data_IF_480495599982
#
_entry.id   IF_480495599982
#
_cell.length_a   1.000
_cell.length_b   1.000
_cell.length_c   1.000
_cell.angle_alpha   90.00
_cell.angle_beta   90.00
_cell.angle_gamma   90.00
#
_symmetry.space_group_name_H-M   'P 1'
#
loop_
_entity.id
_entity.type
_entity.pdbx_description
1 polymer ?
#
# COMPACT_ATOMS: atom_id res chain seq x y z
N UNK A 1 43.93 30.90 81.16
CA UNK A 1 43.16 30.98 80.21
C UNK A 1 41.80 31.73 79.65
N UNK A 2 42.27 32.15 78.38
CA UNK A 2 41.04 32.80 77.63
C UNK A 2 40.09 32.66 76.77
N UNK A 3 38.83 33.04 76.66
CA UNK A 3 37.92 32.51 76.29
C UNK A 3 37.45 32.76 74.73
N UNK A 4 37.73 31.39 74.24
CA UNK A 4 37.99 31.47 72.95
C UNK A 4 36.49 31.27 72.41
N UNK A 5 36.04 33.18 72.11
CA UNK A 5 34.53 33.52 71.54
C UNK A 5 34.40 33.15 70.23
N UNK A 6 33.33 31.84 69.73
CA UNK A 6 33.24 31.14 68.58
C UNK A 6 32.08 32.65 67.94
N UNK A 7 32.47 32.96 66.49
CA UNK A 7 30.96 33.64 65.83
C UNK A 7 30.74 32.56 64.86
N UNK A 8 29.56 32.52 65.15
CA UNK A 8 28.87 31.57 64.39
C UNK A 8 28.66 32.82 62.57
N UNK A 9 29.07 31.52 61.49
CA UNK A 9 29.03 32.20 60.51
C UNK A 9 27.32 32.77 59.84
N UNK A 10 27.75 33.92 59.00
CA UNK A 10 26.77 34.77 58.55
C UNK A 10 26.22 34.09 57.46
N UNK A 11 25.80 32.90 57.53
CA UNK A 11 25.68 32.78 55.77
C UNK A 11 24.05 32.01 55.57
N UNK A 12 23.30 32.24 56.51
CA UNK A 12 22.06 31.87 56.61
C UNK A 12 20.87 32.79 55.22
N UNK A 13 21.35 34.19 55.23
CA UNK A 13 20.67 35.18 54.36
C UNK A 13 20.74 35.08 53.04
N UNK A 14 21.89 34.69 52.20
CA UNK A 14 22.48 33.78 51.17
C UNK A 14 21.68 32.71 50.72
N UNK A 15 21.51 31.77 51.52
CA UNK A 15 21.14 30.92 51.04
C UNK A 15 19.08 30.84 51.03
N UNK A 16 18.67 31.49 51.85
CA UNK A 16 17.19 31.59 52.00
C UNK A 16 17.15 32.56 50.64
N UNK A 17 17.55 33.47 50.33
CA UNK A 17 17.48 34.80 49.10
C UNK A 17 18.03 33.75 47.60
N UNK A 18 18.56 32.53 47.65
CA UNK A 18 18.75 31.87 46.19
C UNK A 18 17.78 30.42 46.37
N UNK A 19 17.25 30.19 47.73
CA UNK A 19 16.27 29.07 47.55
C UNK A 19 14.98 29.84 46.98
N UNK A 20 14.75 31.18 47.59
CA UNK A 20 13.42 31.57 47.02
C UNK A 20 13.49 31.88 45.60
N UNK A 21 14.60 32.20 44.99
CA UNK A 21 14.82 32.42 43.16
C UNK A 21 14.49 31.41 42.65
N UNK A 22 15.05 30.01 43.22
CA UNK A 22 14.91 28.82 42.68
C UNK A 22 13.72 28.11 42.77
N UNK A 23 12.94 28.90 43.83
CA UNK A 23 11.41 28.33 43.64
C UNK A 23 10.44 29.25 42.78
N UNK A 24 11.09 30.37 42.50
CA UNK A 24 9.90 31.31 41.92
C UNK A 24 10.02 30.77 40.36
N UNK A 25 11.35 30.45 40.09
CA UNK A 25 11.74 30.12 38.46
C UNK A 25 11.60 28.88 38.24
N UNK A 26 11.39 27.92 39.49
CA UNK A 26 10.04 26.63 39.15
C UNK A 26 8.73 26.79 38.91
N UNK A 27 8.27 27.87 39.64
CA UNK A 27 7.01 28.00 39.51
C UNK A 27 7.01 28.79 38.03
N UNK A 28 7.20 29.36 37.88
CA UNK A 28 7.35 30.16 36.67
C UNK A 28 7.01 29.50 35.52
N UNK A 29 8.57 28.33 35.30
CA UNK A 29 8.63 27.12 34.37
C UNK A 29 7.73 26.27 34.21
N UNK A 30 7.06 26.14 35.40
CA UNK A 30 5.79 25.08 35.51
C UNK A 30 4.30 25.66 34.95
N UNK A 31 4.48 26.89 35.26
CA UNK A 31 3.33 27.61 34.35
C UNK A 31 3.31 28.00 33.45
N UNK A 32 4.48 27.88 33.09
CA UNK A 32 4.31 28.74 31.43
C UNK A 32 4.76 27.41 30.56
N UNK A 33 5.08 25.80 31.17
CA UNK A 33 4.79 24.55 30.10
C UNK A 33 2.98 24.36 30.62
N UNK A 34 2.28 25.10 31.97
CA UNK A 34 0.81 24.08 31.58
C UNK A 34 0.10 25.75 30.85
N UNK A 35 0.55 26.45 30.47
CA UNK A 35 -0.06 27.19 29.62
C UNK A 35 0.05 26.74 28.09
N UNK A 36 1.67 26.39 27.39
CA UNK A 36 2.05 25.80 26.17
C UNK A 36 1.03 24.96 26.12
N UNK A 37 1.04 23.57 27.02
CA UNK A 37 0.39 22.59 26.94
C UNK A 37 -1.64 22.76 26.78
N UNK A 38 -1.68 23.73 27.12
CA UNK A 38 -3.20 24.15 26.62
C UNK A 38 -2.88 24.79 25.75
N UNK A 39 -2.01 25.68 25.31
CA UNK A 39 -2.41 26.06 23.63
C UNK A 39 -2.41 24.95 22.98
N UNK A 40 -1.30 24.33 22.98
CA UNK A 40 -0.96 23.32 22.33
C UNK A 40 -2.44 22.06 21.73
N UNK A 41 -3.12 21.81 23.30
CA UNK A 41 -4.27 21.10 22.95
C UNK A 41 -5.14 21.83 22.50
N UNK A 42 -5.65 23.31 22.29
CA UNK A 42 -6.31 23.84 21.93
C UNK A 42 -5.89 24.27 20.11
N UNK A 43 -5.32 24.56 20.08
CA UNK A 43 -4.70 24.16 18.63
C UNK A 43 -4.91 22.68 18.06
N UNK A 44 -4.51 21.76 18.63
CA UNK A 44 -4.62 20.71 17.92
C UNK A 44 -6.11 20.32 17.84
N UNK A 45 -7.59 20.75 18.92
CA UNK A 45 -8.85 21.00 18.82
C UNK A 45 -9.12 21.76 17.54
N UNK A 46 -8.54 22.65 16.82
CA UNK A 46 -8.70 23.73 16.22
C UNK A 46 -8.15 22.86 14.74
N UNK A 47 -6.95 22.30 14.39
CA UNK A 47 -6.72 21.57 13.83
C UNK A 47 -7.61 20.32 13.15
N UNK A 48 -8.16 19.59 14.13
CA UNK A 48 -9.00 18.55 13.86
C UNK A 48 -10.42 18.89 13.57
N UNK A 49 -11.36 19.92 13.79
CA UNK A 49 -12.14 20.69 13.30
C UNK A 49 -12.12 20.86 11.75
N UNK A 50 -10.74 21.59 11.42
CA UNK A 50 -10.41 22.02 10.00
C UNK A 50 -10.49 20.31 9.44
N UNK A 51 -9.43 19.48 9.65
CA UNK A 51 -9.76 18.31 9.28
C UNK A 51 -11.05 17.54 9.09
N UNK A 52 -12.04 17.50 9.75
CA UNK A 52 -12.84 17.43 9.67
C UNK A 52 -14.00 17.74 8.69
N UNK A 53 -14.22 19.24 8.62
CA UNK A 53 -14.79 20.13 7.44
C UNK A 53 -14.30 19.97 6.25
N UNK A 54 -12.72 19.66 6.16
CA UNK A 54 -12.31 19.37 5.14
C UNK A 54 -12.40 17.87 4.52
N UNK A 55 -12.89 17.03 5.28
CA UNK A 55 -13.57 16.01 5.05
C UNK A 55 -15.32 15.72 4.18
N UNK A 56 -15.70 16.98 5.31
CA UNK A 56 -17.05 16.87 4.34
C UNK A 56 -17.41 17.34 3.47
N UNK A 57 -16.31 18.54 2.59
CA UNK A 57 -16.46 19.30 2.09
C UNK A 57 -15.75 18.84 0.32
N UNK A 58 -15.05 17.39 0.55
CA UNK A 58 -15.17 16.08 -0.37
C UNK A 58 -16.19 15.09 -0.29
N UNK A 59 -17.40 15.43 -1.31
CA UNK A 59 -18.29 14.15 -1.57
C UNK A 59 -18.01 12.89 -1.66
N UNK A 60 -18.50 11.89 -0.55
CA UNK A 60 -17.69 10.44 -0.86
C UNK A 60 -18.63 9.86 -2.10
N UNK A 61 -17.53 10.05 -3.16
CA UNK A 61 -18.79 9.60 -4.47
C UNK A 61 -17.73 10.47 -5.59
N UNK A 62 -16.70 11.10 -5.55
CA UNK A 62 -16.56 11.81 -6.43
C UNK A 62 -14.70 10.59 -7.39
N UNK A 63 -15.50 9.71 -8.23
CA UNK A 63 -14.90 8.68 -9.39
C UNK A 63 -13.63 9.75 -10.12
N UNK A 64 -12.43 9.56 -9.79
CA UNK A 64 -11.53 9.76 -10.62
C UNK A 64 -11.57 10.24 -11.67
N UNK A 65 -12.85 9.65 -12.35
CA UNK A 65 -13.11 10.00 -13.74
C UNK A 65 -13.51 11.25 -14.16
N UNK A 66 -13.70 12.30 -13.20
CA UNK A 66 -14.59 13.36 -13.52
C UNK A 66 -13.68 14.63 -13.11
N UNK A 67 -12.48 14.61 -12.94
CA UNK A 67 -11.37 15.41 -12.64
C UNK A 67 -10.54 15.59 -14.38
N UNK A 68 -11.43 15.00 -15.29
CA UNK A 68 -10.72 15.06 -16.26
C UNK A 68 -11.08 16.42 -17.69
N UNK A 69 -12.45 16.92 -17.13
CA UNK A 69 -13.25 18.07 -17.91
C UNK A 69 -13.06 19.38 -17.33
N UNK A 70 -12.44 19.53 -16.17
CA UNK A 70 -11.94 21.14 -15.76
C UNK A 70 -11.01 21.86 -16.71
N UNK A 71 -11.50 21.88 -18.13
CA UNK A 71 -11.19 22.75 -19.31
C UNK A 71 -11.01 24.21 -18.32
N UNK A 72 -9.62 24.36 -18.87
CA UNK A 72 -8.83 25.48 -18.68
C UNK A 72 -9.82 26.93 -19.20
N UNK A 73 -10.31 27.64 -18.67
CA UNK A 73 -10.73 28.75 -19.29
C UNK A 73 -10.11 29.57 -20.36
N UNK A 74 -10.05 29.25 -21.68
CA UNK A 74 -10.16 30.04 -22.61
C UNK A 74 -10.17 31.30 -22.71
N UNK A 75 -9.55 32.97 -22.61
CA UNK A 75 -9.91 34.04 -22.86
C UNK A 75 -9.79 34.12 -24.29
N UNK A 76 -10.92 34.85 -24.52
CA UNK A 76 -10.77 36.06 -25.49
C UNK A 76 -11.22 35.67 -26.79
N UNK A 77 -12.58 36.04 -27.11
CA UNK A 77 -12.82 37.18 -28.09
C UNK A 77 -12.91 36.95 -29.50
N UNK A 78 -13.45 36.31 -30.51
CA UNK A 78 -14.04 37.41 -31.65
C UNK A 78 -15.62 37.07 -32.26
N UNK A 79 -16.04 37.98 -32.91
CA UNK A 79 -17.94 37.76 -33.03
C UNK A 79 -17.29 37.31 -34.70
N UNK A 80 -18.65 36.35 -35.40
CA UNK A 80 -19.08 36.71 -36.30
C UNK A 80 -20.26 36.23 -37.06
N UNK A 81 -21.30 36.51 -36.96
CA UNK A 81 -22.43 35.99 -37.67
C UNK A 81 -22.94 35.83 -38.92
N UNK A 82 -23.99 34.22 -39.12
CA UNK A 82 -24.23 34.28 -39.92
C UNK A 82 -24.48 32.61 -40.98
N UNK A 83 -25.51 31.96 -40.45
CA UNK A 83 -26.08 31.52 -41.54
C UNK A 83 -26.82 30.58 -41.19
N UNK A 84 -28.64 30.54 -41.27
CA UNK A 84 -29.42 29.94 -41.54
C UNK A 84 -29.25 28.31 -41.55
N UNK A 85 -29.53 27.25 -41.29
CA UNK A 85 -30.73 26.18 -42.25
C UNK A 85 -31.43 25.33 -41.29
N UNK A 86 -32.73 24.98 -41.47
CA UNK A 86 -33.72 23.85 -40.77
C UNK A 86 -32.95 22.32 -41.68
N UNK A 87 -33.20 21.38 -41.12
CA UNK A 87 -33.52 20.09 -40.95
C UNK A 87 -33.34 19.36 -39.90
N UNK A 88 -33.47 18.42 -39.31
CA UNK A 88 -35.37 17.86 -39.48
C UNK A 88 -34.71 16.23 -39.31
N UNK A 89 -35.64 15.67 -38.16
CA UNK A 89 -35.65 14.28 -37.33
C UNK A 89 -35.40 13.09 -38.40
N UNK A 90 -34.13 12.23 -38.15
CA UNK A 90 -34.50 10.98 -38.45
C UNK A 90 -33.78 10.31 -37.19
N UNK A 91 -34.77 8.82 -36.71
CA UNK A 91 -34.31 7.72 -36.27
C UNK A 91 -33.41 7.44 -34.72
N UNK A 92 -34.18 7.26 -33.94
CA UNK A 92 -33.93 6.47 -32.84
C UNK A 92 -34.56 5.15 -33.02
N UNK A 93 -33.31 4.36 -32.91
CA UNK A 93 -33.40 2.93 -32.23
C UNK A 93 -31.60 2.27 -32.25
N UNK A 94 -31.73 1.92 -31.50
CA UNK A 94 -30.18 0.69 -30.76
C UNK A 94 -28.59 1.18 -30.87
N UNK A 95 -28.20 1.51 -29.95
CA UNK A 95 -27.49 0.58 -29.25
C UNK A 95 -26.71 1.45 -28.35
N UNK A 96 -26.46 0.76 -26.72
CA UNK A 96 -25.64 1.65 -26.11
C UNK A 96 -24.67 0.56 -26.53
N UNK A 97 -23.32 1.09 -26.84
CA UNK A 97 -21.79 0.58 -26.72
C UNK A 97 -20.50 1.71 -26.59
N UNK A 98 -20.96 2.15 -24.97
CA UNK A 98 -19.40 2.84 -24.77
C UNK A 98 -18.46 1.77 -25.31
N UNK A 99 -17.57 2.25 -25.57
CA UNK A 99 -15.71 1.78 -26.22
C UNK A 99 -15.45 3.10 -24.77
N UNK A 100 -14.99 1.86 -23.65
CA UNK A 100 -14.56 2.18 -22.49
C UNK A 100 -13.26 1.21 -22.80
N UNK A 101 -12.20 1.73 -23.17
CA UNK A 101 -10.69 0.56 -23.10
C UNK A 101 -10.60 -0.09 -21.58
N UNK A 102 -11.30 -1.18 -21.48
CA UNK A 102 -11.19 -2.13 -20.75
C UNK A 102 -9.56 -2.74 -20.94
N UNK A 103 -8.25 -2.19 -20.08
CA UNK A 103 -7.40 -2.91 -19.53
C UNK A 103 -7.13 -4.54 -19.22
N UNK A 104 -6.95 -4.99 -20.40
CA UNK A 104 -7.67 -6.44 -19.98
C UNK A 104 -6.87 -7.45 -19.00
N UNK A 105 -7.52 -7.97 -17.58
CA UNK A 105 -6.80 -8.77 -16.65
C UNK A 105 -6.00 -9.73 -17.59
N UNK A 106 -5.12 -10.79 -17.34
CA UNK A 106 -4.40 -11.37 -17.72
C UNK A 106 -5.26 -12.78 -17.37
N UNK A 107 -5.51 -13.58 -19.02
CA UNK A 107 -6.41 -14.49 -19.06
C UNK A 107 -6.60 -15.45 -18.22
N UNK A 108 -7.68 -15.79 -17.60
CA UNK A 108 -7.71 -16.97 -16.78
C UNK A 108 -8.41 -17.92 -17.78
N UNK A 109 -7.12 -18.93 -17.59
CA UNK A 109 -7.24 -20.37 -18.62
C UNK A 109 -7.45 -21.35 -17.59
N UNK A 110 -8.92 -21.16 -17.48
CA UNK A 110 -9.43 -22.84 -17.00
C UNK A 110 -9.88 -23.63 -18.44
N UNK A 111 -8.89 -24.70 -18.31
CA UNK A 111 -8.95 -25.42 -19.40
C UNK A 111 -10.24 -26.15 -19.49
N UNK A 112 -10.95 -26.00 -20.61
CA UNK A 112 -12.69 -26.70 -20.52
C UNK A 112 -11.93 -28.17 -20.53
N UNK A 113 -12.88 -29.03 -20.22
CA UNK A 113 -13.06 -30.74 -20.56
C UNK A 113 -13.08 -30.21 -21.82
N UNK A 114 -12.36 -31.04 -22.48
CA UNK A 114 -11.74 -31.90 -24.11
C UNK A 114 -13.25 -32.02 -24.87
N UNK A 115 -13.02 -31.51 -25.72
CA UNK A 115 -14.49 -30.81 -27.03
C UNK A 115 -14.28 -32.38 -27.29
N UNK A 116 -15.76 -32.73 -27.43
CA UNK A 116 -16.20 -34.02 -28.77
C UNK A 116 -15.42 -34.54 -29.26
N UNK A 117 -15.23 -35.25 -29.72
CA UNK A 117 -14.76 -35.65 -31.22
C UNK A 117 -15.61 -35.10 -32.25
N UNK A 118 -14.60 -34.82 -33.36
CA UNK A 118 -14.93 -33.89 -34.06
C UNK A 118 -16.23 -35.11 -35.39
N UNK A 119 -17.15 -34.50 -35.77
CA UNK A 119 -18.55 -35.39 -36.63
C UNK A 119 -17.11 -36.56 -37.82
N UNK A 120 -17.33 -37.10 -37.77
CA UNK A 120 -16.64 -38.06 -39.38
C UNK A 120 -17.20 -37.06 -40.30
N UNK A 121 -16.06 -37.06 -41.57
CA UNK A 121 -16.89 -36.18 -42.82
C UNK A 121 -17.72 -36.76 -43.36
N UNK A 122 -18.37 -36.24 -44.25
CA UNK A 122 -19.22 -36.70 -45.00
C UNK A 122 -18.57 -37.37 -46.21
N UNK A 123 -18.74 -38.86 -46.16
CA UNK A 123 -18.91 -39.66 -47.58
C UNK A 123 -18.84 -39.01 -48.34
N UNK A 124 -17.95 -39.35 -49.36
CA UNK A 124 -17.35 -38.94 -50.73
C UNK A 124 -18.31 -39.15 -51.81
N UNK A 125 -18.95 -38.56 -52.90
CA UNK A 125 -19.60 -39.89 -53.81
C UNK A 125 -18.48 -39.99 -54.64
N UNK A 126 -19.45 -41.63 -55.00
CA UNK A 126 -19.06 -42.48 -55.72
C UNK A 126 -18.43 -42.11 -56.58
N UNK A 127 -16.89 -42.03 -57.05
CA UNK A 127 -16.08 -41.78 -58.01
C UNK A 127 -16.52 -42.31 -59.47
N UNK A 128 -16.33 -42.54 -60.13
CA UNK A 128 -15.89 -43.08 -61.36
C UNK A 128 -14.71 -44.13 -61.48
N UNK A 129 -14.94 -45.17 -61.87
CA UNK A 129 -13.76 -46.24 -62.03
C UNK A 129 -12.57 -45.27 -62.67
N UNK A 130 -11.54 -44.92 -62.15
CA UNK A 130 -10.24 -44.43 -62.49
C UNK A 130 -8.94 -44.68 -61.89
N UNK A 131 -7.76 -45.16 -62.61
CA UNK A 131 -6.33 -45.49 -62.04
C UNK A 131 -5.87 -44.70 -61.43
N UNK A 132 -6.11 -43.42 -60.11
CA UNK A 132 -5.67 -43.21 -59.36
C UNK A 132 -5.08 -43.78 -57.95
N UNK A 133 -4.08 -42.81 -57.72
CA UNK A 133 -3.32 -43.25 -56.36
C UNK A 133 -4.15 -42.99 -55.53
N UNK A 134 -3.99 -43.48 -54.13
CA UNK A 134 -4.47 -43.26 -52.73
C UNK A 134 -3.97 -41.60 -52.69
N UNK A 135 -4.73 -40.72 -52.43
CA UNK A 135 -4.07 -39.67 -51.80
C UNK A 135 -3.36 -39.49 -50.54
N UNK A 136 -2.39 -38.61 -50.08
CA UNK A 136 -1.68 -38.92 -49.09
C UNK A 136 -2.43 -38.59 -47.57
N UNK A 137 -2.22 -39.51 -46.71
CA UNK A 137 -2.52 -39.47 -45.26
C UNK A 137 -2.58 -37.97 -45.26
N UNK A 138 -4.07 -37.04 -44.64
CA UNK A 138 -3.78 -35.87 -44.15
C UNK A 138 -3.13 -36.17 -42.68
N UNK A 139 -2.31 -36.18 -42.30
CA UNK A 139 -1.27 -35.84 -41.05
C UNK A 139 -1.75 -34.47 -40.90
N UNK A 140 -2.86 -34.31 -40.05
CA UNK A 140 -3.28 -33.20 -39.38
C UNK A 140 -2.00 -32.71 -38.76
N UNK A 141 -1.26 -31.54 -38.84
CA UNK A 141 -0.12 -30.41 -38.43
C UNK A 141 -0.90 -30.17 -37.09
N UNK A 142 -1.62 -30.95 -35.83
CA UNK A 142 -1.72 -30.02 -34.69
C UNK A 142 -0.26 -29.57 -34.16
N UNK A 143 -0.32 -28.61 -34.86
CA UNK A 143 0.02 -27.40 -33.96
C UNK A 143 0.47 -27.98 -32.64
N UNK A 144 1.77 -27.88 -31.96
CA UNK A 144 1.99 -27.75 -30.78
C UNK A 144 1.11 -26.74 -29.90
N UNK A 145 0.29 -27.33 -29.39
CA UNK A 145 -0.50 -26.39 -28.43
C UNK A 145 0.64 -26.01 -27.50
N UNK A 146 0.51 -24.53 -27.03
CA UNK A 146 1.27 -23.50 -26.12
C UNK A 146 0.54 -24.11 -24.62
N UNK A 147 1.65 -25.27 -24.16
CA UNK A 147 1.73 -25.44 -23.16
C UNK A 147 1.47 -24.39 -21.76
N UNK A 148 0.42 -23.75 -21.94
CA UNK A 148 0.36 -22.96 -20.42
C UNK A 148 1.03 -23.64 -19.27
N UNK A 149 2.10 -22.34 -18.84
CA UNK A 149 2.94 -23.36 -17.65
C UNK A 149 2.31 -23.70 -16.37
N UNK A 150 2.43 -25.11 -16.18
CA UNK A 150 1.07 -25.86 -15.21
C UNK A 150 1.38 -25.45 -13.93
N UNK A 151 2.46 -24.15 -13.48
CA UNK A 151 2.36 -23.77 -12.02
C UNK A 151 3.19 -22.04 -12.85
N UNK A 152 2.44 -21.34 -12.31
CA UNK A 152 3.57 -19.80 -12.10
C UNK A 152 4.45 -19.65 -11.12
N UNK A 153 5.60 -19.76 -11.71
CA UNK A 153 6.63 -20.03 -11.57
C UNK A 153 7.11 -18.17 -10.68
N UNK A 154 7.47 -18.07 -9.47
CA UNK A 154 7.81 -17.00 -9.36
C UNK A 154 8.99 -16.46 -10.06
N UNK A 155 8.72 -14.96 -10.38
CA UNK A 155 9.42 -14.45 -11.21
C UNK A 155 11.16 -14.56 -10.53
N UNK A 156 11.95 -13.99 -11.44
CA UNK A 156 13.32 -14.20 -10.78
C UNK A 156 13.90 -13.99 -9.48
N UNK A 157 14.58 -14.15 -9.22
CA UNK A 157 15.18 -13.22 -7.71
C UNK A 157 13.84 -12.89 -6.74
N UNK A 158 12.37 -13.78 -7.14
CA UNK A 158 11.57 -13.76 -5.63
C UNK A 158 11.67 -15.14 -4.99
N UNK A 159 11.22 -15.10 -4.20
CA UNK A 159 11.72 -16.27 -2.92
C UNK A 159 9.95 -16.75 -3.02
N UNK A 160 9.41 -18.04 -3.47
CA UNK A 160 8.31 -18.77 -3.42
C UNK A 160 8.12 -18.83 -1.63
N UNK A 161 6.45 -18.79 -1.16
CA UNK A 161 6.17 -19.69 -0.22
C UNK A 161 4.58 -19.86 -0.56
N UNK A 162 4.52 -20.82 -0.21
CA UNK A 162 2.84 -20.85 -0.49
C UNK A 162 2.20 -20.95 -1.88
N UNK A 163 1.33 -19.61 -1.73
CA UNK A 163 0.85 -18.72 -2.83
C UNK A 163 1.21 -17.61 -3.41
N UNK A 164 2.30 -17.22 -2.78
CA UNK A 164 2.94 -15.99 -2.93
C UNK A 164 4.19 -16.08 -3.12
N UNK A 165 4.92 -15.04 -4.22
CA UNK A 165 5.91 -14.54 -4.59
C UNK A 165 6.88 -13.10 -3.62
N UNK A 166 7.73 -13.20 -3.19
CA UNK A 166 8.12 -12.37 -1.99
C UNK A 166 9.44 -12.18 -2.38
N UNK A 167 10.18 -10.72 -2.87
CA UNK A 167 11.06 -9.51 -3.21
C UNK A 167 11.66 -9.13 -2.23
N UNK A 168 12.59 -9.48 -1.52
CA UNK A 168 13.65 -8.64 -0.98
C UNK A 168 14.05 -7.61 -1.83
N UNK A 169 13.47 -6.26 -0.49
CA UNK A 169 14.36 -5.09 -1.94
C UNK A 169 15.87 -4.62 -1.29
N UNK A 170 16.70 -4.31 -2.87
CA UNK A 170 17.95 -4.00 -2.69
C UNK A 170 18.32 -2.48 -2.19
N UNK A 171 17.60 -1.71 -1.78
CA UNK A 171 17.75 -0.32 -1.28
C UNK A 171 16.78 -0.14 -0.14
N UNK A 172 17.02 0.91 0.75
CA UNK A 172 15.77 1.34 1.50
C UNK A 172 14.84 2.76 1.05
N UNK A 173 13.56 2.69 1.79
CA UNK A 173 12.74 3.68 1.69
C UNK A 173 11.88 3.94 2.69
N UNK A 174 11.00 5.22 2.71
CA UNK A 174 10.14 5.39 3.23
C UNK A 174 8.69 4.53 3.11
N UNK A 175 7.79 4.63 3.87
CA UNK A 175 6.88 3.54 3.88
C UNK A 175 6.15 3.57 2.26
N UNK A 176 5.82 4.70 1.95
CA UNK A 176 4.70 5.57 1.11
C UNK A 176 5.85 5.18 -0.56
N UNK A 177 7.12 5.15 -0.58
CA UNK A 177 7.83 4.71 -1.58
C UNK A 177 7.80 3.34 -2.10
N UNK A 178 7.95 2.52 -0.31
CA UNK A 178 8.27 1.22 -0.57
C UNK A 178 6.99 0.77 -0.88
N UNK A 179 5.45 1.05 -0.88
CA UNK A 179 4.69 0.77 -1.21
C UNK A 179 4.70 1.17 -2.47
N UNK A 180 4.99 2.20 -2.91
CA UNK A 180 4.62 2.39 -4.49
C UNK A 180 5.67 1.53 -5.24
N UNK A 181 6.64 1.35 -5.04
CA UNK A 181 7.57 0.71 -5.37
C UNK A 181 6.85 -1.12 -5.67
N UNK A 182 6.19 -1.54 -4.81
CA UNK A 182 6.01 -3.11 -4.66
C UNK A 182 4.63 -3.36 -6.12
N UNK A 183 4.10 -2.03 -5.86
CA UNK A 183 2.93 -1.54 -7.19
C UNK A 183 3.30 -1.47 -7.97
N UNK A 184 4.29 -0.81 -8.47
CA UNK A 184 4.80 -0.74 -9.66
C UNK A 184 5.54 -2.58 -10.27
N UNK A 185 5.81 -2.86 -9.50
CA UNK A 185 6.19 -4.07 -9.65
C UNK A 185 5.15 -5.25 -10.25
N UNK A 186 3.37 -4.96 -9.45
CA UNK A 186 2.42 -6.22 -10.03
C UNK A 186 2.49 -6.63 -8.39
N UNK A 187 2.95 -5.88 -7.24
CA UNK A 187 2.47 -6.33 -5.80
C UNK A 187 2.32 -5.24 -5.33
N UNK A 188 2.49 -5.81 -3.65
CA UNK A 188 1.81 -4.96 -2.75
C UNK A 188 2.81 -5.30 -1.71
N UNK A 189 3.02 -4.29 -0.33
CA UNK A 189 4.22 -4.79 0.48
C UNK A 189 3.83 -6.18 0.70
N UNK A 190 4.33 -7.05 1.71
CA UNK A 190 4.40 -8.57 2.08
C UNK A 190 3.33 -8.29 3.28
N UNK A 191 2.81 -9.45 3.29
CA UNK A 191 1.54 -9.15 4.70
C UNK A 191 1.54 -10.68 5.14
N UNK A 192 2.55 -10.35 6.72
CA UNK A 192 2.61 -11.42 7.74
C UNK A 192 1.45 -11.84 8.32
N UNK A 193 0.19 -12.52 7.62
CA UNK A 193 -0.78 -13.02 8.41
C UNK A 193 -1.05 -13.60 8.85
N UNK A 194 0.47 -15.14 8.91
CA UNK A 194 0.43 -16.16 9.97
C UNK A 194 1.73 -16.09 10.26
N UNK A 195 1.97 -17.11 11.25
CA UNK A 195 3.22 -17.48 12.15
C UNK A 195 4.19 -17.94 10.62
N UNK A 196 3.52 -19.12 10.04
CA UNK A 196 4.51 -19.59 9.03
C UNK A 196 5.28 -18.79 8.10
N UNK A 197 4.12 -18.15 7.36
CA UNK A 197 4.68 -16.44 6.60
C UNK A 197 5.92 -16.00 6.84
N UNK A 198 5.17 -15.48 8.77
CA UNK A 198 6.14 -14.32 9.32
C UNK A 198 7.39 -15.02 9.52
N UNK A 199 7.79 -16.51 9.75
CA UNK A 199 8.94 -17.17 10.50
C UNK A 199 9.53 -17.46 8.74
N UNK A 200 9.13 -17.65 7.92
CA UNK A 200 9.72 -17.40 6.71
C UNK A 200 10.20 -16.52 6.17
N UNK A 201 9.73 -15.26 5.87
CA UNK A 201 10.24 -13.64 5.71
C UNK A 201 11.43 -13.66 6.48
N UNK A 202 11.08 -13.89 8.14
CA UNK A 202 12.31 -13.71 8.97
C UNK A 202 13.69 -14.10 8.50
N UNK A 203 13.58 -15.36 8.35
CA UNK A 203 14.48 -16.25 8.13
C UNK A 203 15.13 -15.79 7.10
N UNK A 204 14.54 -15.00 5.85
CA UNK A 204 15.18 -14.51 4.52
C UNK A 204 15.86 -12.92 4.78
N UNK A 205 14.76 -12.43 5.46
CA UNK A 205 15.85 -11.12 6.09
C UNK A 205 16.71 -11.22 6.72
N UNK A 206 17.17 -12.27 7.32
CA UNK A 206 18.29 -12.61 8.22
C UNK A 206 19.17 -13.06 6.99
N UNK A 207 19.05 -13.34 6.25
CA UNK A 207 20.09 -13.86 5.11
C UNK A 207 20.45 -12.61 3.55
N UNK A 208 19.35 -11.88 3.74
CA UNK A 208 19.61 -10.89 2.53
C UNK A 208 19.81 -9.46 2.95
N UNK A 209 19.48 -8.83 4.60
CA UNK A 209 19.43 -7.79 5.26
C UNK A 209 19.84 -7.77 6.82
N UNK A 210 20.89 -9.22 6.79
CA UNK A 210 21.26 -9.38 8.42
C UNK A 210 21.21 -7.62 8.90
N UNK A 211 21.03 -7.21 10.45
CA UNK A 211 20.97 -6.53 11.37
C UNK A 211 20.18 -5.36 10.90
N UNK A 212 19.25 -5.76 9.82
CA UNK A 212 18.30 -4.44 8.85
C UNK A 212 16.79 -4.49 10.05
N UNK A 213 16.14 -2.87 10.18
CA UNK A 213 14.81 -3.38 9.77
C UNK A 213 14.04 -3.59 8.34
N UNK A 214 13.26 -3.63 8.29
CA UNK A 214 12.02 -3.67 6.81
C UNK A 214 10.50 -3.90 6.86
N UNK A 215 10.37 -2.68 6.21
CA UNK A 215 9.14 -2.65 5.98
C UNK A 215 8.04 -3.56 5.37
N UNK A 216 6.75 -3.92 6.12
CA UNK A 216 5.75 -4.76 5.67
C UNK A 216 4.05 -3.81 4.94
N UNK A 217 3.24 -4.90 4.45
CA UNK A 217 2.41 -4.45 4.46
C UNK A 217 1.07 -4.02 5.00
N UNK A 218 1.16 -3.17 6.59
CA UNK A 218 0.51 -3.46 7.62
C UNK A 218 0.74 -1.61 8.32
N UNK A 219 -0.37 -0.67 8.19
CA UNK A 219 -0.72 0.42 8.48
C UNK A 219 -1.98 1.06 9.24
N UNK A 220 -1.93 2.16 10.19
CA UNK A 220 -3.45 2.73 11.01
C UNK A 220 -3.06 3.92 10.36
N UNK A 221 -2.36 4.34 9.65
CA UNK A 221 -2.27 5.54 9.05
C UNK A 221 -3.87 6.40 8.75
N UNK A 222 -4.98 5.47 8.12
CA UNK A 222 -6.06 5.79 7.90
C UNK A 222 -6.53 6.12 9.25
N UNK A 223 -6.63 5.56 10.29
CA UNK A 223 -7.38 5.53 12.06
C UNK A 223 -6.45 4.82 12.74
N UNK A 224 -5.95 6.11 13.35
CA UNK A 224 -5.10 5.66 14.89
C UNK A 224 -5.55 4.55 15.53
N UNK A 225 -4.46 3.75 16.12
CA UNK A 225 -5.38 2.48 16.54
C UNK A 225 -5.69 1.32 15.63
N UNK A 226 -6.16 1.28 14.35
CA UNK A 226 -6.88 0.55 13.98
C UNK A 226 -5.85 -0.08 12.51
N UNK A 227 -5.62 -1.24 12.74
CA UNK A 227 -4.13 -1.71 12.00
C UNK A 227 -5.29 -2.07 11.10
N UNK A 228 -4.58 -1.86 9.53
CA UNK A 228 -4.95 -2.30 8.04
C UNK A 228 -3.71 -2.79 7.25
N UNK A 229 -3.96 -4.09 6.73
CA UNK A 229 -3.37 -4.80 5.83
C UNK A 229 -3.14 -3.82 4.30
N UNK A 230 -2.56 -3.98 3.49
CA UNK A 230 -2.46 -3.52 1.85
C UNK A 230 -3.46 -3.65 1.32
N UNK A 231 -3.79 -5.14 1.15
CA UNK A 231 -4.92 -5.54 0.81
C UNK A 231 -6.35 -5.10 1.74
N UNK A 232 -6.50 -4.19 2.35
CA UNK A 232 -7.62 -3.52 2.85
C UNK A 232 -8.65 -4.06 4.24
N UNK A 233 -7.71 -5.46 4.56
CA UNK A 233 -8.63 -6.35 5.62
C UNK A 233 -7.93 -5.36 6.76
N UNK A 234 -8.44 -6.07 7.77
CA UNK A 234 -8.25 -5.51 9.38
C UNK A 234 -7.13 -6.63 9.78
N UNK A 235 -6.75 -6.16 10.66
CA UNK A 235 -5.49 -6.54 11.54
C UNK A 235 -6.48 -7.63 12.28
N UNK A 236 -6.52 -8.96 12.33
CA UNK A 236 -7.31 -9.43 13.11
C UNK A 236 -6.82 -11.09 13.86
N UNK A 237 -6.70 -11.52 15.28
CA UNK A 237 -6.21 -12.63 15.12
C UNK A 237 -4.92 -12.83 16.14
N UNK A 238 -4.08 -13.30 15.19
CA UNK A 238 -2.66 -13.32 15.38
C UNK A 238 -1.90 -12.57 14.91
N UNK A 239 -1.09 -11.58 15.54
CA UNK A 239 0.30 -10.48 15.35
C UNK A 239 1.40 -10.45 16.24
N UNK A 240 2.72 -10.70 15.68
CA UNK A 240 3.92 -10.60 15.90
C UNK A 240 4.27 -9.47 16.42
N UNK A 241 3.66 -8.52 17.24
CA UNK A 241 4.37 -7.13 17.86
C UNK A 241 5.21 -7.88 19.05
N UNK A 242 6.38 -6.77 19.17
CA UNK A 242 7.17 -7.10 20.34
C UNK A 242 6.80 -6.87 21.68
N UNK A 243 6.54 -6.83 22.73
CA UNK A 243 5.79 -6.93 23.96
C UNK A 243 5.57 -5.54 23.97
N UNK A 244 4.70 -4.63 24.19
CA UNK A 244 4.66 -3.48 24.44
C UNK A 244 4.09 -2.35 23.58
N UNK A 245 4.29 -2.82 22.28
CA UNK A 245 3.66 -2.89 20.78
C UNK A 245 2.56 -3.00 20.24
N UNK A 246 1.80 -2.39 19.55
CA UNK A 246 2.14 -1.10 18.68
C UNK A 246 2.15 0.23 20.19
N UNK A 247 3.16 1.11 20.17
CA UNK A 247 3.14 1.91 21.62
C UNK A 247 2.87 3.61 20.61
N UNK A 248 2.55 3.49 19.41
CA UNK A 248 2.59 5.34 18.39
C UNK A 248 3.63 5.95 19.45
N UNK A 249 5.04 5.70 19.00
CA UNK A 249 5.77 6.67 20.13
C UNK A 249 6.17 8.01 19.09
N UNK A 250 5.67 9.02 20.08
CA UNK A 250 5.76 10.69 19.84
C UNK A 250 4.60 10.43 19.22
N UNK A 251 3.41 9.85 18.76
CA UNK A 251 2.46 9.70 18.29
C UNK A 251 2.40 10.32 16.81
N UNK A 252 2.95 9.41 15.83
CA UNK A 252 2.87 9.35 14.68
C UNK A 252 3.27 8.24 13.78
N UNK A 253 3.83 6.86 15.01
CA UNK A 253 3.93 5.53 14.81
C UNK A 253 2.92 4.84 13.81
N UNK A 254 2.62 5.00 12.27
CA UNK A 254 1.55 4.65 11.63
C UNK A 254 1.89 2.89 10.84
N UNK A 255 2.91 3.06 10.72
CA UNK A 255 3.82 2.07 10.07
C UNK A 255 4.22 0.74 10.33
N UNK A 256 4.09 -0.59 10.54
CA UNK A 256 5.03 -1.79 10.96
C UNK A 256 6.18 -2.70 10.05
N UNK A 257 6.97 -2.68 10.66
CA UNK A 257 8.06 -2.99 10.40
C UNK A 257 8.96 -4.85 11.18
N UNK A 258 9.71 -4.93 10.79
CA UNK A 258 10.07 -6.00 11.33
C UNK A 258 11.37 -5.12 11.46
N UNK A 259 11.84 -4.99 12.96
CA UNK A 259 12.91 -4.52 14.02
C UNK A 259 13.67 -5.51 14.39
N UNK A 260 14.86 -5.13 13.61
CA UNK A 260 16.45 -5.99 14.21
C UNK A 260 16.34 -6.35 15.64
N UNK A 261 16.72 -4.85 16.21
CA UNK A 261 16.99 -5.17 17.78
C UNK A 261 15.78 -5.33 18.47
N UNK A 262 15.22 -5.96 18.02
CA UNK A 262 13.53 -6.85 18.96
C UNK A 262 13.61 -8.78 18.17
N UNK A 263 14.49 -8.51 17.50
CA UNK A 263 14.62 -10.52 16.98
C UNK A 263 14.05 -10.67 15.94
N UNK A 264 13.60 -9.37 15.17
CA UNK A 264 12.86 -9.46 13.74
C UNK A 264 10.97 -9.52 14.41
N UNK A 265 10.46 -8.81 15.92
CA UNK A 265 9.38 -8.59 16.11
C UNK A 265 8.68 -7.40 15.46
N UNK A 266 7.44 -7.29 15.75
CA UNK A 266 6.56 -6.04 14.94
C UNK A 266 6.87 -4.88 15.86
N UNK A 267 7.28 -3.84 15.08
CA UNK A 267 7.26 -2.83 15.84
C UNK A 267 6.83 -1.58 15.18
N UNK A 268 5.76 -0.35 15.11
CA UNK A 268 5.43 0.50 14.46
C UNK A 268 6.40 1.62 14.59
N UNK A 269 6.42 2.37 13.22
CA UNK A 269 7.66 3.39 12.76
C UNK A 269 6.99 4.49 12.46
N UNK A 270 7.50 5.77 12.19
CA UNK A 270 7.06 6.61 11.42
C UNK A 270 7.58 6.47 10.28
N UNK A 271 6.20 7.22 9.38
CA UNK A 271 5.72 6.41 8.03
C UNK A 271 7.35 7.14 7.21
N UNK A 272 8.39 7.77 7.58
CA UNK A 272 9.47 8.72 7.66
C UNK A 272 10.45 8.32 7.29
N UNK A 273 10.40 7.11 8.33
CA UNK A 273 11.50 6.21 8.37
C UNK A 273 11.88 5.41 7.26
N UNK A 274 13.73 5.47 7.17
CA UNK A 274 14.10 4.89 5.84
C UNK A 274 14.51 3.08 6.37
N UNK A 275 13.67 2.37 5.57
CA UNK A 275 14.44 0.57 5.54
C UNK A 275 14.21 0.17 4.39
N UNK A 276 14.66 -1.33 4.24
CA UNK A 276 14.40 -2.05 2.97
C UNK A 276 12.73 -2.35 3.47
N UNK A 277 12.34 -2.96 2.34
CA UNK A 277 11.07 -3.48 2.43
C UNK A 277 11.04 -4.82 1.81
N UNK A 278 9.57 -5.42 1.68
CA UNK A 278 9.13 -7.26 1.00
C UNK A 278 8.45 -6.28 0.20
N UNK A 279 8.29 -7.06 -0.97
CA UNK A 279 7.09 -6.97 -1.65
C UNK A 279 6.50 -8.53 -1.98
N UNK A 280 5.32 -8.09 -2.20
CA UNK A 280 4.26 -9.97 -2.34
C UNK A 280 3.63 -9.74 -3.52
N UNK A 281 3.74 -10.83 -4.24
CA UNK A 281 2.91 -10.72 -5.58
C UNK A 281 2.22 -12.57 -5.38
N UNK A 282 1.07 -12.64 -5.12
CA UNK A 282 0.07 -13.47 -5.17
C UNK A 282 -0.29 -14.18 -6.60
N UNK A 283 0.29 -15.24 -6.45
CA UNK A 283 0.41 -16.63 -7.60
C UNK A 283 -0.78 -16.63 -8.14
N UNK A 284 -2.08 -16.42 -7.81
CA UNK A 284 -3.34 -16.36 -8.24
C UNK A 284 -3.17 -15.58 -9.07
N UNK A 285 -2.95 -14.20 -9.44
CA UNK A 285 -2.94 -13.21 -10.14
C UNK A 285 -1.33 -13.09 -11.61
N UNK A 286 -0.92 -13.76 -11.13
CA UNK A 286 0.12 -14.28 -12.19
C UNK A 286 -0.13 -14.93 -13.07
#
# INVERSE_FOLDING_TARGET
MLPFKHSAPKYGWFTTVVAMAVCVLSIVTMVTMVVVVLEVRNLRSELQETKLRHKEAVPDGTDFADLQDAKRPDGDTEADPGKESLTGKENYHRSKRSANSVTMPFGSCLQGPPGPPGVPGRDGLPGRDGTGQPGRDGRDAAQPGTVCPENPACPSGYAKFQDSCFKFSSDQKNYSDARSACQAAGGLLAMPKDVATNNFLVNQLTRYHDGSNAWFGLTDLAQEGTFVWEDGTLLTGWSNWYPGQPDNANFGEDCALWKNTYGYKWNDEPITGSYYYVCEVSIAVL
#
